data_IF_112670420377
#
_entry.id   IF_112670420377
#
_cell.length_a   1.000
_cell.length_b   1.000
_cell.length_c   1.000
_cell.angle_alpha   90.00
_cell.angle_beta   90.00
_cell.angle_gamma   90.00
#
_symmetry.space_group_name_H-M   'P 1'
#
loop_
_entity.id
_entity.type
_entity.pdbx_description
1 polymer ?
#
# COMPACT_ATOMS: atom_id res chain seq x y z
N UNK A 1 -6.63 16.30 -20.56
CA UNK A 1 -6.07 15.28 -19.84
C UNK A 1 -6.84 15.62 -18.57
N UNK A 2 -6.89 15.21 -17.50
CA UNK A 2 -7.14 15.66 -15.77
C UNK A 2 -5.92 16.87 -15.57
N UNK A 3 -6.75 17.86 -15.54
CA UNK A 3 -5.80 18.92 -14.56
C UNK A 3 -5.74 18.74 -13.31
N UNK A 4 -4.14 18.68 -12.73
CA UNK A 4 -3.74 18.74 -11.33
C UNK A 4 -3.95 19.51 -10.73
N UNK A 5 -4.25 21.27 -10.76
CA UNK A 5 -5.15 22.33 -9.81
C UNK A 5 -6.39 21.85 -9.22
N UNK A 6 -7.60 21.36 -10.65
CA UNK A 6 -9.10 20.52 -10.37
C UNK A 6 -8.51 18.98 -9.80
N UNK A 7 -8.06 18.38 -9.79
CA UNK A 7 -7.63 17.48 -8.58
C UNK A 7 -7.53 17.94 -7.18
N UNK A 8 -6.98 18.87 -6.92
CA UNK A 8 -6.69 19.41 -5.66
C UNK A 8 -7.71 20.28 -5.13
N UNK A 9 -8.08 20.85 -5.95
CA UNK A 9 -9.72 21.55 -5.44
C UNK A 9 -10.37 20.94 -5.58
N UNK A 10 -10.81 19.95 -6.61
CA UNK A 10 -12.13 19.22 -6.13
C UNK A 10 -11.68 18.16 -4.56
N UNK A 11 -10.85 17.63 -4.80
CA UNK A 11 -10.20 16.86 -3.25
C UNK A 11 -10.30 17.56 -1.87
N UNK A 12 -10.03 19.35 -1.86
CA UNK A 12 -9.90 19.80 -1.32
C UNK A 12 -11.48 20.11 -0.74
N UNK A 13 -12.18 20.91 -1.67
CA UNK A 13 -13.92 20.66 -1.34
C UNK A 13 -14.45 19.75 -0.98
N UNK A 14 -13.79 18.25 -1.47
CA UNK A 14 -14.73 17.30 -0.81
C UNK A 14 -14.37 16.92 0.41
N UNK A 15 -13.08 17.02 0.79
CA UNK A 15 -12.67 17.33 2.47
C UNK A 15 -13.09 17.98 3.02
N UNK A 16 -13.46 19.02 2.72
CA UNK A 16 -14.24 20.18 3.69
C UNK A 16 -15.48 19.68 3.84
N UNK A 17 -16.27 18.97 2.56
CA UNK A 17 -17.40 18.49 2.86
C UNK A 17 -17.72 17.09 3.89
N UNK A 18 -17.18 16.78 3.77
CA UNK A 18 -17.15 15.11 4.46
C UNK A 18 -16.84 15.99 5.95
N UNK A 19 -15.91 16.79 6.62
CA UNK A 19 -15.78 17.40 7.63
C UNK A 19 -16.80 18.58 8.35
N UNK A 20 -17.66 18.68 7.38
CA UNK A 20 -18.83 19.87 7.73
C UNK A 20 -20.08 18.77 8.55
N UNK A 21 -20.25 18.04 7.39
CA UNK A 21 -20.96 16.65 7.45
C UNK A 21 -21.04 16.18 8.70
N UNK A 22 -19.16 15.90 9.14
CA UNK A 22 -19.13 14.70 10.48
C UNK A 22 -19.38 16.05 11.90
N UNK A 23 -19.42 17.08 11.33
CA UNK A 23 -19.53 18.38 12.77
C UNK A 23 -20.80 18.43 13.67
N UNK A 24 -21.85 18.15 12.39
CA UNK A 24 -23.26 17.98 12.40
C UNK A 24 -23.60 16.12 13.14
N UNK A 25 -22.83 15.14 12.79
CA UNK A 25 -23.69 13.64 12.65
C UNK A 25 -22.61 13.15 13.75
N UNK A 26 -21.54 13.67 13.91
CA UNK A 26 -20.40 12.56 15.08
C UNK A 26 -20.60 12.84 16.59
N UNK A 27 -21.01 14.68 16.80
CA UNK A 27 -21.13 14.98 18.39
C UNK A 27 -19.91 14.25 18.82
N UNK A 28 -20.31 14.07 19.93
CA UNK A 28 -18.72 13.78 21.33
C UNK A 28 -17.89 12.79 20.28
N UNK A 29 -17.95 12.03 19.69
CA UNK A 29 -16.93 11.25 18.86
C UNK A 29 -16.05 12.13 18.20
N UNK A 30 -16.38 13.20 17.61
CA UNK A 30 -15.02 14.08 16.80
C UNK A 30 -13.70 14.10 17.42
N UNK A 31 -13.50 13.81 18.55
CA UNK A 31 -12.49 13.98 19.59
C UNK A 31 -11.72 13.04 19.29
N UNK A 32 -11.96 11.36 19.68
CA UNK A 32 -11.80 10.05 18.90
C UNK A 32 -11.75 10.22 17.79
N UNK A 33 -12.10 10.32 16.75
CA UNK A 33 -11.38 10.57 15.29
C UNK A 33 -10.63 11.37 14.93
N UNK A 34 -10.10 12.18 15.59
CA UNK A 34 -8.76 13.73 15.80
C UNK A 34 -8.07 12.72 15.98
N UNK A 35 -8.48 11.92 17.14
CA UNK A 35 -6.53 10.94 17.90
C UNK A 35 -6.58 10.11 16.86
N UNK A 36 -7.31 9.71 16.14
CA UNK A 36 -7.23 8.03 15.50
C UNK A 36 -5.78 8.73 14.13
N UNK A 37 -5.40 7.28 14.41
CA UNK A 37 -3.97 7.65 13.45
C UNK A 37 -4.17 8.22 11.91
N UNK A 38 -5.16 7.66 11.21
CA UNK A 38 -5.68 7.77 10.21
C UNK A 38 -5.49 9.19 9.77
N UNK A 39 -6.02 9.61 11.01
CA UNK A 39 -6.21 11.65 11.11
C UNK A 39 -4.69 12.22 10.69
N UNK A 40 -3.63 11.85 10.92
CA UNK A 40 -2.33 12.12 11.27
C UNK A 40 -1.40 11.60 10.34
N UNK A 41 -1.67 10.64 9.70
CA UNK A 41 -0.19 9.50 9.85
C UNK A 41 0.09 10.07 8.32
N UNK A 42 1.31 10.01 7.56
CA UNK A 42 1.58 10.19 6.58
C UNK A 42 1.53 8.99 5.62
N UNK A 43 1.48 9.19 4.41
CA UNK A 43 1.78 8.06 3.61
C UNK A 43 2.79 7.61 3.09
N UNK A 44 3.11 6.25 2.58
CA UNK A 44 4.34 5.89 2.45
C UNK A 44 4.44 5.73 1.32
N UNK A 45 5.48 4.90 0.63
CA UNK A 45 5.65 4.06 -0.89
C UNK A 45 4.98 3.04 -1.24
N UNK A 46 3.52 2.66 -0.37
CA UNK A 46 2.59 2.15 -0.68
C UNK A 46 0.97 2.54 -0.81
N UNK A 47 0.73 3.84 -0.61
CA UNK A 47 0.11 5.03 0.17
C UNK A 47 -0.33 4.95 0.95
N UNK A 48 -1.54 5.46 1.63
CA UNK A 48 -1.89 5.66 2.65
C UNK A 48 -2.32 4.31 3.31
N UNK A 49 -1.69 3.60 4.17
CA UNK A 49 -2.37 2.14 5.12
C UNK A 49 -3.33 2.87 5.92
N UNK A 50 -4.34 2.32 5.65
CA UNK A 50 -5.49 2.11 6.35
C UNK A 50 -5.87 0.45 6.87
N UNK A 51 -5.73 1.00 8.91
CA UNK A 51 -5.88 -0.30 9.36
C UNK A 51 -7.52 -0.56 10.08
N UNK A 52 -8.06 -1.96 9.60
CA UNK A 52 -9.30 -2.42 9.96
C UNK A 52 -8.81 -2.94 11.51
N UNK A 53 -7.69 -3.25 11.61
CA UNK A 53 -7.74 -4.26 12.91
C UNK A 53 -5.85 -4.14 13.23
N UNK A 54 -5.61 -4.17 14.31
CA UNK A 54 -4.13 -4.94 14.91
C UNK A 54 -3.64 -6.24 15.35
N UNK A 55 -2.79 -6.77 14.75
CA UNK A 55 -2.51 -7.66 15.11
C UNK A 55 -3.26 -9.07 13.83
N UNK A 56 -1.98 -9.76 13.94
CA UNK A 56 -2.78 -11.23 13.16
C UNK A 56 -2.14 -12.28 13.99
N UNK A 57 -2.92 -13.83 13.55
CA UNK A 57 -2.78 -15.11 13.86
C UNK A 57 -1.83 -15.63 12.79
N UNK A 58 -1.43 -15.29 11.94
CA UNK A 58 -0.40 -16.50 10.96
C UNK A 58 0.44 -16.33 11.28
N UNK A 59 1.18 -16.26 12.25
CA UNK A 59 2.22 -16.35 12.78
C UNK A 59 3.53 -17.19 12.11
N UNK A 60 3.73 -15.85 10.75
CA UNK A 60 4.87 -15.96 10.02
C UNK A 60 5.75 -15.52 10.98
N UNK A 61 7.04 -16.26 10.65
CA UNK A 61 8.37 -16.46 10.92
C UNK A 61 9.01 -14.88 10.98
N UNK A 62 8.82 -14.28 9.85
CA UNK A 62 9.67 -12.89 9.75
C UNK A 62 8.62 -11.53 9.93
N UNK A 63 7.57 -11.78 10.63
CA UNK A 63 6.43 -11.23 10.74
C UNK A 63 6.86 -9.81 11.88
N UNK A 64 6.94 -8.64 10.77
CA UNK A 64 6.99 -7.45 11.47
C UNK A 64 5.56 -7.05 12.30
N UNK A 65 4.76 -7.09 12.32
CA UNK A 65 3.63 -6.90 13.18
C UNK A 65 3.96 -7.75 14.86
N UNK A 66 4.01 -7.22 15.65
CA UNK A 66 3.76 -7.62 16.86
C UNK A 66 2.76 -8.65 16.78
N UNK A 67 3.28 -9.69 18.02
CA UNK A 67 1.50 -10.25 18.51
C UNK A 67 1.35 -9.34 19.84
N UNK A 68 -0.12 -8.91 19.41
CA UNK A 68 -0.65 -8.34 20.71
C UNK A 68 -0.86 -9.27 21.68
N UNK A 69 0.17 -9.32 22.72
CA UNK A 69 0.61 -10.52 23.78
C UNK A 69 -0.63 -10.97 24.86
N UNK A 70 -1.50 -9.99 24.62
CA UNK A 70 -2.76 -10.21 25.97
C UNK A 70 -3.93 -9.54 25.34
N UNK A 71 -4.19 -9.92 23.92
CA UNK A 71 -5.90 -9.25 23.37
C UNK A 71 -5.65 -10.05 22.20
N UNK A 72 -5.05 -10.40 21.57
CA UNK A 72 -5.00 -11.30 20.47
C UNK A 72 -5.09 -10.49 19.16
N UNK A 73 -6.40 -10.19 17.87
CA UNK A 73 -6.69 -8.84 17.06
C UNK A 73 -7.25 -8.30 17.59
N UNK A 74 -7.30 -6.90 17.47
CA UNK A 74 -8.02 -5.98 17.72
C UNK A 74 -8.58 -5.00 16.71
N UNK A 75 -9.74 -5.00 16.65
CA UNK A 75 -10.91 -4.41 15.44
C UNK A 75 -10.54 -3.06 15.79
N UNK A 76 -10.55 -2.28 14.74
CA UNK A 76 -10.52 -0.87 15.18
C UNK A 76 -11.96 -0.19 15.68
N UNK A 77 -11.80 0.75 16.45
CA UNK A 77 -13.26 0.80 16.95
C UNK A 77 -13.82 2.27 15.84
N UNK A 78 -13.05 3.03 15.27
CA UNK A 78 -13.90 3.75 14.29
C UNK A 78 -14.82 3.01 13.08
N UNK A 79 -15.95 3.26 13.21
CA UNK A 79 -16.90 3.49 11.92
C UNK A 79 -16.33 3.84 11.08
N UNK A 80 -16.76 3.17 9.44
CA UNK A 80 -16.82 3.33 8.44
C UNK A 80 -16.56 4.87 8.10
N UNK A 81 -17.91 5.44 8.24
CA UNK A 81 -18.36 6.86 8.22
C UNK A 81 -16.96 7.87 9.68
N UNK A 82 -16.70 6.94 10.09
CA UNK A 82 -15.67 7.73 11.20
C UNK A 82 -14.24 7.48 10.63
N UNK A 83 -13.71 6.51 9.97
CA UNK A 83 -12.63 6.55 8.99
C UNK A 83 -12.62 7.43 8.38
N UNK A 84 -14.17 7.76 6.94
CA UNK A 84 -13.90 8.91 6.33
C UNK A 84 -13.24 10.18 6.55
N UNK A 85 -14.32 10.15 8.02
CA UNK A 85 -14.02 11.75 8.65
C UNK A 85 -12.43 11.94 9.11
N UNK A 86 -11.78 10.68 9.59
CA UNK A 86 -10.27 10.49 10.42
C UNK A 86 -9.46 11.10 8.79
N UNK A 87 -9.86 10.27 8.25
CA UNK A 87 -8.90 10.66 6.29
C UNK A 87 -8.93 12.38 6.42
N UNK A 88 -10.32 12.73 6.20
CA UNK A 88 -10.40 13.86 5.81
C UNK A 88 -9.89 15.12 6.86
N UNK A 89 -9.85 15.14 8.10
CA UNK A 89 -9.05 15.58 8.67
C UNK A 89 -7.62 15.26 8.51
N UNK A 90 -6.69 14.88 7.83
CA UNK A 90 -5.36 14.45 7.63
C UNK A 90 -4.73 15.43 6.75
N UNK A 91 -4.03 16.22 7.00
CA UNK A 91 -3.46 16.97 5.71
C UNK A 91 -2.70 16.34 4.88
N UNK A 92 -2.18 15.55 4.66
CA UNK A 92 -0.97 14.60 3.80
C UNK A 92 -2.38 13.93 2.74
N UNK A 93 -3.43 14.07 3.40
CA UNK A 93 -4.45 12.73 2.63
C UNK A 93 -5.46 13.86 1.64
N UNK A 94 -5.71 13.45 0.30
CA UNK A 94 -6.33 14.14 -0.50
C UNK A 94 -7.30 12.90 -1.25
N UNK A 95 -8.66 13.44 -1.38
CA UNK A 95 -9.53 12.54 -1.24
C UNK A 95 -10.08 12.67 -3.12
N UNK A 96 -10.36 11.75 -3.75
CA UNK A 96 -11.25 11.70 -5.27
C UNK A 96 -10.18 10.75 -6.00
N UNK A 97 -10.72 10.00 -7.17
CA UNK A 97 -10.09 9.42 -8.17
C UNK A 97 -8.70 9.37 -8.22
N UNK A 98 -7.86 10.68 -8.18
CA UNK A 98 -6.97 11.10 -8.41
C UNK A 98 -6.11 11.12 -7.26
N UNK A 99 -6.70 11.12 -5.85
CA UNK A 99 -6.05 10.88 -4.30
C UNK A 99 -5.52 10.29 -4.18
N UNK A 100 -5.06 9.84 -2.95
CA UNK A 100 -4.06 9.33 -2.27
C UNK A 100 -4.47 7.72 -2.51
N UNK A 101 -3.23 7.09 -2.66
CA UNK A 101 -3.60 5.79 -3.12
C UNK A 101 -4.13 5.31 -1.49
N UNK A 102 -4.56 4.08 -1.32
CA UNK A 102 -5.01 3.38 -0.50
C UNK A 102 -4.62 1.72 -0.27
N UNK A 103 -3.80 1.36 1.06
CA UNK A 103 -3.67 0.11 1.47
C UNK A 103 -4.23 -0.22 2.35
N UNK A 104 -4.49 -1.43 1.94
CA UNK A 104 -4.94 -2.10 3.31
C UNK A 104 -4.28 -3.56 3.61
N UNK A 105 -4.03 -4.27 4.72
CA UNK A 105 -3.38 -5.56 5.20
C UNK A 105 -2.06 -5.31 5.75
N UNK A 106 -1.16 -3.90 5.89
CA UNK A 106 -0.17 -3.46 6.45
C UNK A 106 0.14 -3.82 8.38
N UNK A 107 -0.68 -3.54 8.76
CA UNK A 107 -0.51 -4.41 10.41
C UNK A 107 -1.71 -5.61 10.89
N UNK A 108 -2.35 -6.04 9.90
CA UNK A 108 -3.35 -6.57 9.94
C UNK A 108 -3.69 -7.37 8.84
N UNK A 109 -4.46 -9.00 9.13
CA UNK A 109 -4.69 -9.57 7.83
C UNK A 109 -5.90 -9.61 7.78
N UNK A 110 -6.42 -8.80 6.39
CA UNK A 110 -7.65 -8.53 6.16
C UNK A 110 -8.55 -9.20 6.50
N UNK A 111 -8.60 -10.15 5.81
CA UNK A 111 -9.47 -11.75 5.45
C UNK A 111 -9.52 -13.14 6.93
N UNK A 112 -8.72 -12.36 7.84
CA UNK A 112 -8.04 -13.40 8.90
C UNK A 112 -9.59 -14.36 9.52
N UNK A 113 -10.48 -13.04 9.95
CA UNK A 113 -11.78 -13.60 10.47
C UNK A 113 -12.79 -13.18 9.87
N UNK A 114 -13.81 -13.42 10.74
CA UNK A 114 -15.44 -12.27 10.25
C UNK A 114 -15.80 -11.01 10.38
N UNK A 115 -15.23 -11.09 11.78
CA UNK A 115 -15.24 -9.55 12.22
C UNK A 115 -14.35 -8.62 11.67
N UNK A 116 -12.64 -9.13 11.41
CA UNK A 116 -12.03 -7.95 10.50
C UNK A 116 -12.56 -8.28 9.28
N UNK A 117 -13.01 -8.96 8.99
CA UNK A 117 -13.36 -9.33 7.07
C UNK A 117 -14.60 -8.34 7.09
N UNK A 118 -15.63 -8.16 7.87
CA UNK A 118 -16.93 -7.12 8.07
C UNK A 118 -15.80 -5.94 8.39
N UNK A 119 -14.88 -5.45 8.99
CA UNK A 119 -14.50 -4.02 9.12
C UNK A 119 -13.98 -3.67 7.95
N UNK A 120 -12.91 -4.48 7.34
CA UNK A 120 -12.25 -4.03 6.09
C UNK A 120 -13.47 -4.02 4.90
N UNK A 121 -14.24 -4.85 4.73
CA UNK A 121 -15.37 -4.39 3.54
C UNK A 121 -15.91 -3.42 3.78
N UNK A 122 -16.67 -2.84 4.95
CA UNK A 122 -17.13 -1.40 5.60
C UNK A 122 -16.38 -0.28 5.43
N UNK A 123 -15.05 -0.39 5.57
CA UNK A 123 -14.04 0.77 5.21
C UNK A 123 -14.00 0.99 3.57
N UNK A 124 -13.34 -0.38 3.25
CA UNK A 124 -13.78 -0.09 1.27
C UNK A 124 -14.86 0.62 0.87
N UNK A 125 -16.06 -0.13 0.96
CA UNK A 125 -17.29 0.64 0.93
C UNK A 125 -17.43 2.08 1.09
N UNK A 126 -17.16 2.66 2.30
CA UNK A 126 -16.81 3.99 2.57
C UNK A 126 -16.29 5.03 2.39
N UNK A 127 -14.67 4.22 1.97
CA UNK A 127 -13.61 4.81 0.86
C UNK A 127 -13.97 5.19 -0.37
N UNK A 128 -15.32 3.96 -0.61
CA UNK A 128 -15.20 4.17 -2.14
C UNK A 128 -16.37 4.55 -2.29
N UNK A 129 -17.52 5.41 -1.73
CA UNK A 129 -18.59 5.87 -1.21
C UNK A 129 -18.42 7.28 -1.30
N UNK A 130 -17.60 7.65 -0.43
CA UNK A 130 -17.60 9.49 -0.23
C UNK A 130 -16.42 9.80 -0.48
N UNK A 131 -15.12 9.13 -0.70
CA UNK A 131 -13.72 9.30 -1.06
C UNK A 131 -13.25 9.17 -2.80
N UNK A 132 -13.75 8.08 -3.02
CA UNK A 132 -13.37 7.84 -4.26
C UNK A 132 -11.87 7.41 -4.40
N UNK A 133 -11.30 7.10 -3.58
CA UNK A 133 -9.74 6.92 -3.46
C UNK A 133 -9.43 5.54 -4.21
N UNK A 134 -8.44 5.45 -4.95
CA UNK A 134 -7.73 3.74 -5.23
C UNK A 134 -7.04 2.82 -4.64
N UNK A 135 -7.50 1.61 -4.35
CA UNK A 135 -7.57 1.29 -3.53
C UNK A 135 -6.72 -0.38 -3.70
N UNK A 136 -6.08 -0.78 -2.57
CA UNK A 136 -5.18 -1.72 -3.00
C UNK A 136 -5.37 -2.83 -1.60
N UNK A 137 -5.43 -4.04 -1.52
CA UNK A 137 -5.20 -4.76 -0.15
C UNK A 137 -4.37 -6.13 -0.62
N UNK A 138 -3.86 -6.11 0.52
CA UNK A 138 -3.00 -7.60 0.47
C UNK A 138 -3.10 -8.82 1.42
N UNK A 139 -3.03 -9.90 1.11
CA UNK A 139 -3.58 -10.53 1.71
C UNK A 139 -2.80 -12.00 1.50
N UNK A 140 -2.52 -12.97 2.40
CA UNK A 140 -2.32 -14.31 2.54
C UNK A 140 -3.48 -15.40 2.37
N UNK A 141 -5.12 -14.95 2.81
CA UNK A 141 -6.47 -15.29 3.02
C UNK A 141 -6.71 -15.38 1.60
N UNK A 142 -7.49 -16.95 1.71
CA UNK A 142 -8.40 -17.12 0.77
C UNK A 142 -9.62 -15.98 0.73
N UNK A 143 -9.96 -15.27 -0.34
CA UNK A 143 -11.34 -14.38 -0.38
C UNK A 143 -12.38 -15.79 -0.92
N UNK A 144 -13.08 -16.03 -0.01
CA UNK A 144 -14.32 -17.20 -0.62
C UNK A 144 -15.05 -15.86 -1.03
N UNK A 145 -16.06 -16.36 -2.31
CA UNK A 145 -16.79 -15.97 -3.28
C UNK A 145 -17.61 -15.44 -2.97
N UNK A 146 -18.49 -15.27 -1.46
CA UNK A 146 -19.53 -14.55 -1.52
C UNK A 146 -18.75 -13.16 -0.75
N UNK A 147 -17.74 -13.40 -0.34
CA UNK A 147 -16.78 -12.11 -0.22
C UNK A 147 -16.26 -10.94 -1.13
N UNK A 148 -16.10 -11.97 -2.12
CA UNK A 148 -15.65 -11.20 -3.48
C UNK A 148 -16.69 -10.93 -4.32
N UNK A 149 -17.70 -11.04 -4.05
CA UNK A 149 -19.16 -10.07 -4.68
C UNK A 149 -19.07 -9.47 -3.86
N UNK A 150 -19.47 -9.30 -2.31
CA UNK A 150 -19.09 -8.22 -2.13
C UNK A 150 -18.69 -7.34 -1.89
N UNK A 151 -17.29 -7.43 -2.46
CA UNK A 151 -16.11 -6.37 -2.93
C UNK A 151 -16.69 -5.52 -4.30
N UNK A 152 -16.91 -6.54 -5.22
CA UNK A 152 -16.99 -6.01 -6.39
C UNK A 152 -18.70 -5.52 -6.47
N UNK A 153 -19.61 -5.74 -5.58
CA UNK A 153 -20.77 -5.06 -5.22
C UNK A 153 -21.08 -3.86 -5.01
N UNK A 154 -20.10 -3.27 -3.45
CA UNK A 154 -19.53 -2.35 -2.98
C UNK A 154 -18.48 -1.71 -3.06
N UNK A 155 -17.86 -2.12 -3.12
CA UNK A 155 -16.46 -1.84 -3.18
C UNK A 155 -15.45 -0.84 -4.63
N UNK A 156 -14.41 -0.61 -4.39
CA UNK A 156 -13.91 -0.24 -5.57
C UNK A 156 -13.56 -1.07 -7.11
N UNK A 157 -14.70 -1.16 -8.14
CA UNK A 157 -14.39 -2.03 -9.35
C UNK A 157 -12.72 -2.65 -10.08
N UNK A 158 -12.15 -1.43 -9.30
CA UNK A 158 -10.81 -1.62 -9.99
C UNK A 158 -9.77 -2.23 -8.63
N UNK A 159 -10.11 -2.29 -7.48
CA UNK A 159 -9.57 -3.00 -6.22
C UNK A 159 -8.13 -3.65 -6.71
N UNK A 160 -7.06 -3.43 -6.49
CA UNK A 160 -5.91 -4.05 -6.83
C UNK A 160 -5.99 -5.04 -5.47
N UNK A 161 -5.58 -6.52 -6.13
CA UNK A 161 -5.42 -7.65 -4.73
C UNK A 161 -4.27 -8.10 -5.10
N UNK A 162 -3.38 -8.28 -4.13
CA UNK A 162 -1.89 -8.69 -3.92
C UNK A 162 -1.80 -10.12 -2.93
N UNK A 163 -1.31 -10.94 -3.75
CA UNK A 163 -2.07 -12.14 -3.45
C UNK A 163 -0.17 -12.59 -2.37
N UNK A 164 0.44 -12.74 -1.67
CA UNK A 164 0.97 -12.49 -1.01
C UNK A 164 1.74 -14.06 -1.08
N UNK A 165 3.19 -14.24 -1.45
CA UNK A 165 3.25 -15.85 -1.93
C UNK A 165 5.09 -15.56 -1.58
N UNK A 166 5.67 -16.15 -0.78
CA UNK A 166 7.47 -15.86 -0.39
C UNK A 166 7.90 -16.92 -0.71
N UNK A 167 7.50 -17.99 -0.64
CA UNK A 167 8.15 -19.49 -1.27
C UNK A 167 6.64 -20.66 -1.59
N UNK A 168 6.99 -21.42 -1.80
CA UNK A 168 6.34 -22.58 -2.57
C UNK A 168 6.35 -23.57 -1.50
N UNK A 169 8.01 -24.51 -1.26
CA UNK A 169 8.27 -25.42 -0.44
C UNK A 169 8.42 -25.54 0.99
N UNK A 170 9.00 -23.81 1.41
CA UNK A 170 9.18 -24.02 2.96
C UNK A 170 8.26 -22.87 3.37
N UNK A 171 7.08 -22.67 2.26
CA UNK A 171 5.89 -21.88 3.05
C UNK A 171 5.07 -22.45 4.51
N UNK A 172 5.17 -23.97 4.89
CA UNK A 172 4.66 -24.54 6.12
C UNK A 172 5.30 -24.26 7.32
N UNK A 173 6.94 -23.51 7.10
CA UNK A 173 7.64 -23.55 7.66
C UNK A 173 7.51 -22.20 8.09
N UNK A 174 7.61 -21.10 7.30
CA UNK A 174 7.92 -19.98 7.24
C UNK A 174 6.61 -19.47 7.56
N UNK A 175 5.19 -19.64 7.27
CA UNK A 175 3.97 -19.25 7.38
C UNK A 175 2.74 -20.28 8.33
N UNK A 176 2.68 -20.97 9.38
CA UNK A 176 2.51 -22.36 9.62
C UNK A 176 0.90 -22.25 10.04
N UNK A 177 0.26 -20.93 9.41
CA UNK A 177 -1.15 -21.09 9.61
C UNK A 177 -1.88 -20.32 8.91
N UNK A 178 -1.26 -20.06 7.59
CA UNK A 178 -1.80 -19.31 6.32
C UNK A 178 -1.68 -20.47 4.75
N UNK A 179 -2.86 -20.37 4.35
CA UNK A 179 -3.25 -21.18 3.46
C UNK A 179 -2.02 -21.65 2.47
N UNK A 180 -2.15 -22.83 2.42
CA UNK A 180 -0.88 -23.17 1.25
C UNK A 180 -0.79 -22.41 0.27
N UNK A 181 0.41 -21.94 -0.30
CA UNK A 181 0.63 -20.92 -1.78
C UNK A 181 -0.31 -21.63 -3.13
N UNK A 182 0.11 -22.80 -3.25
CA UNK A 182 -1.21 -23.36 -4.16
C UNK A 182 -2.93 -22.93 -4.29
N UNK A 183 -2.97 -22.63 -2.93
CA UNK A 183 -4.62 -22.50 -2.21
C UNK A 183 -4.60 -20.92 -3.22
N UNK A 184 -3.60 -20.20 -2.91
CA UNK A 184 -3.88 -18.73 -2.72
C UNK A 184 -3.43 -18.70 -3.84
N UNK A 185 -2.68 -19.09 -4.74
CA UNK A 185 -2.55 -19.09 -6.37
C UNK A 185 -4.15 -19.29 -7.56
N UNK A 186 -4.68 -20.49 -6.85
CA UNK A 186 -5.74 -20.66 -7.36
C UNK A 186 -7.19 -19.49 -7.01
N UNK A 187 -6.61 -18.98 -5.90
CA UNK A 187 -7.89 -18.00 -5.37
C UNK A 187 -7.79 -17.01 -5.99
N UNK A 188 -6.42 -16.39 -6.63
CA UNK A 188 -6.39 -15.33 -7.10
C UNK A 188 -6.68 -15.53 -8.91
N UNK A 189 -6.35 -16.75 -8.92
CA UNK A 189 -7.06 -17.17 -10.47
C UNK A 189 -8.33 -17.33 -10.56
N UNK A 190 -8.88 -17.26 -9.93
CA UNK A 190 -10.89 -17.06 -9.11
C UNK A 190 -11.12 -15.64 -9.22
N UNK A 191 -10.32 -14.83 -8.82
CA UNK A 191 -10.64 -13.46 -8.00
C UNK A 191 -10.42 -12.91 -9.85
N UNK A 192 -9.26 -13.69 -10.65
CA UNK A 192 -8.65 -12.78 -11.70
C UNK A 192 -10.42 -12.94 -12.89
N UNK A 193 -10.80 -14.17 -12.73
CA UNK A 193 -12.33 -15.01 -13.99
C UNK A 193 -13.43 -14.11 -13.43
N UNK A 194 -13.73 -13.60 -11.86
CA UNK A 194 -14.54 -12.43 -11.65
C UNK A 194 -14.49 -10.85 -11.88
N UNK A 195 -12.95 -10.25 -12.50
CA UNK A 195 -12.72 -9.05 -12.78
C UNK A 195 -11.98 -8.42 -11.49
N UNK A 196 -11.52 -9.04 -10.42
CA UNK A 196 -10.84 -8.66 -9.31
C UNK A 196 -9.33 -8.82 -9.53
N UNK A 197 -8.45 -7.82 -10.61
CA UNK A 197 -7.58 -8.04 -10.38
C UNK A 197 -6.18 -8.24 -9.58
N UNK A 198 -5.36 -9.37 -9.48
CA UNK A 198 -4.51 -9.75 -8.48
C UNK A 198 -3.02 -9.81 -9.27
N UNK A 199 -2.57 -9.61 -8.34
CA UNK A 199 -0.68 -9.74 -8.53
C UNK A 199 -0.23 -10.53 -7.55
N UNK A 200 0.57 -11.72 -7.55
CA UNK A 200 1.63 -12.14 -7.01
C UNK A 200 2.71 -11.12 -5.83
N UNK A 201 2.44 -11.06 -4.66
CA UNK A 201 3.57 -10.19 -4.16
C UNK A 201 4.44 -11.13 -3.27
N UNK A 202 5.23 -11.02 -3.82
CA UNK A 202 6.76 -11.80 -3.11
C UNK A 202 6.85 -10.64 -2.60
N UNK A 203 6.31 -10.45 -1.05
CA UNK A 203 7.25 -9.81 0.28
C UNK A 203 6.84 -10.56 1.35
N UNK A 204 8.12 -10.57 2.19
CA UNK A 204 9.09 -10.21 1.82
C UNK A 204 10.36 -11.23 1.01
N UNK A 205 10.82 -10.67 0.37
CA UNK A 205 12.10 -11.84 -0.10
C UNK A 205 13.24 -12.48 1.29
N UNK A 206 13.07 -13.52 0.90
CA UNK A 206 14.17 -13.73 2.11
C UNK A 206 15.48 -14.88 1.41
N UNK A 207 16.72 -13.92 1.47
CA UNK A 207 17.58 -14.40 0.72
C UNK A 207 18.22 -16.24 1.32
N UNK A 208 18.21 -16.89 0.40
CA UNK A 208 18.69 -18.13 0.42
C UNK A 208 17.78 -18.89 0.37
N UNK A 209 16.33 -18.32 0.24
CA UNK A 209 14.78 -19.52 0.06
C UNK A 209 14.03 -18.90 -1.17
N UNK A 210 14.06 -17.52 -1.04
CA UNK A 210 12.81 -17.17 -2.17
C UNK A 210 13.69 -17.01 -3.82
N UNK A 211 14.95 -16.79 -3.52
CA UNK A 211 15.37 -16.55 -4.84
C UNK A 211 15.70 -17.91 -5.30
N UNK A 212 15.95 -18.83 -4.52
CA UNK A 212 16.21 -20.38 -4.96
C UNK A 212 14.84 -20.89 -4.83
N UNK A 213 13.42 -20.66 -5.00
CA UNK A 213 12.62 -20.95 -5.41
C UNK A 213 11.88 -19.90 -6.09
N UNK A 214 12.38 -18.93 -6.97
CA UNK A 214 11.61 -17.96 -7.40
C UNK A 214 11.65 -18.33 -8.83
N UNK A 215 12.24 -19.55 -9.31
CA UNK A 215 11.73 -20.31 -10.78
C UNK A 215 10.56 -20.83 -10.45
N UNK A 216 10.49 -21.66 -9.41
CA UNK A 216 9.46 -22.77 -9.30
C UNK A 216 8.06 -21.84 -8.99
N UNK A 217 8.15 -21.00 -8.27
CA UNK A 217 6.96 -19.82 -7.82
C UNK A 217 6.54 -19.15 -8.93
N UNK A 218 7.09 -18.91 -9.88
CA UNK A 218 6.92 -18.05 -11.15
C UNK A 218 6.05 -19.31 -12.04
N UNK A 219 6.70 -20.24 -12.28
CA UNK A 219 6.42 -21.25 -13.18
C UNK A 219 4.65 -21.86 -12.47
N UNK A 220 4.84 -21.96 -11.14
CA UNK A 220 3.45 -22.02 -10.38
C UNK A 220 2.63 -21.02 -10.99
N UNK A 221 2.64 -19.82 -10.63
CA UNK A 221 2.25 -18.71 -11.02
C UNK A 221 1.47 -18.29 -12.40
N UNK A 222 1.98 -18.93 -13.50
CA UNK A 222 1.73 -19.14 -14.82
C UNK A 222 1.03 -20.05 -15.07
N UNK A 223 0.68 -21.37 -14.11
CA UNK A 223 0.13 -22.37 -14.32
C UNK A 223 -1.37 -22.14 -14.02
N UNK A 224 -1.88 -20.63 -13.00
CA UNK A 224 -2.82 -20.23 -12.84
C UNK A 224 -3.09 -18.58 -13.65
N UNK A 225 -2.37 -18.40 -14.30
CA UNK A 225 -2.60 -17.39 -15.62
C UNK A 225 -2.12 -16.24 -14.67
N UNK A 226 -1.42 -15.86 -14.11
CA UNK A 226 -1.28 -14.85 -13.02
C UNK A 226 -0.22 -14.93 -13.77
N UNK A 227 0.14 -13.08 -14.10
CA UNK A 227 1.52 -12.45 -14.96
C UNK A 227 1.63 -11.49 -14.33
N UNK A 228 1.37 -10.75 -12.94
CA UNK A 228 1.72 -9.68 -12.63
C UNK A 228 2.81 -10.18 -10.99
N UNK A 229 3.32 -8.99 -10.94
CA UNK A 229 4.64 -9.43 -9.69
C UNK A 229 4.94 -7.83 -8.57
N UNK A 230 4.77 -8.08 -7.08
CA UNK A 230 5.40 -7.07 -6.74
C UNK A 230 6.37 -7.69 -5.83
N UNK A 231 7.64 -7.28 -5.80
CA UNK A 231 8.88 -7.47 -5.36
C UNK A 231 8.81 -6.52 -3.67
N UNK A 232 8.96 -7.30 -2.22
CA UNK A 232 9.00 -6.57 -1.51
C UNK A 232 10.44 -7.11 -0.73
N UNK A 233 11.03 -6.14 -0.27
CA UNK A 233 12.62 -6.16 0.71
C UNK A 233 12.03 -7.00 2.31
N UNK A 234 12.31 -7.69 2.74
CA UNK A 234 12.39 -7.93 4.06
C UNK A 234 12.24 -6.85 5.30
N UNK A 235 11.94 -6.60 5.83
CA UNK A 235 12.08 -5.63 7.12
C UNK A 235 12.56 -6.32 8.28
N UNK A 236 13.63 -6.12 8.59
CA UNK A 236 14.11 -6.86 10.13
C UNK A 236 14.15 -6.05 11.24
N UNK A 237 14.34 -6.59 12.35
CA UNK A 237 14.86 -6.10 13.44
C UNK A 237 15.37 -7.45 14.33
N UNK A 238 15.99 -7.21 15.60
CA UNK A 238 16.57 -7.93 16.57
C UNK A 238 16.00 -8.50 16.93
N UNK A 239 14.51 -8.24 17.06
CA UNK A 239 13.19 -8.93 17.57
C UNK A 239 13.00 -10.52 16.24
N UNK A 240 12.75 -9.91 15.18
CA UNK A 240 12.67 -10.65 14.24
C UNK A 240 13.74 -11.76 13.61
N UNK A 241 14.76 -11.23 13.81
CA UNK A 241 16.05 -11.86 13.37
C UNK A 241 16.17 -13.27 14.56
N UNK A 242 16.18 -13.15 16.25
CA UNK A 242 15.74 -13.51 16.91
C UNK A 242 14.77 -15.05 16.43
N UNK A 243 13.98 -14.66 15.93
CA UNK A 243 12.46 -15.87 15.24
C UNK A 243 13.66 -16.36 14.83
N UNK A 244 13.97 -15.87 13.54
CA UNK A 244 15.06 -16.58 12.43
C UNK A 244 15.77 -17.42 12.45
N UNK A 245 16.88 -16.82 13.65
CA UNK A 245 17.78 -17.49 14.33
C UNK A 245 17.16 -18.83 15.16
N UNK A 246 16.63 -19.04 15.80
CA UNK A 246 15.71 -20.09 16.09
C UNK A 246 14.86 -21.19 15.15
N UNK A 247 14.81 -20.60 13.94
CA UNK A 247 14.26 -22.07 13.04
C UNK A 247 15.92 -22.64 12.66
N UNK A 248 16.66 -22.93 12.87
CA UNK A 248 18.09 -23.72 12.86
C UNK A 248 18.26 -23.45 11.10
N UNK A 249 18.02 -22.34 10.22
CA UNK A 249 18.42 -22.29 9.26
C UNK A 249 19.64 -21.52 9.32
N UNK A 250 20.94 -21.80 9.06
CA UNK A 250 21.98 -21.23 9.38
C UNK A 250 22.12 -20.05 7.80
N UNK A 251 22.20 -20.84 6.92
CA UNK A 251 21.84 -19.89 5.47
C UNK A 251 20.96 -18.68 5.58
N UNK A 252 19.87 -18.68 5.93
CA UNK A 252 19.24 -17.53 5.81
C UNK A 252 19.44 -16.40 6.96
N UNK A 253 19.79 -17.13 8.17
CA UNK A 253 20.11 -16.20 9.06
C UNK A 253 21.21 -15.37 8.97
N UNK A 254 22.22 -16.09 8.36
CA UNK A 254 23.80 -15.53 7.81
C UNK A 254 23.66 -14.55 6.47
N UNK A 255 22.74 -15.01 5.81
CA UNK A 255 22.91 -14.14 4.37
C UNK A 255 21.93 -12.67 5.19
N UNK A 256 20.84 -13.02 5.81
CA UNK A 256 20.30 -11.63 6.84
C UNK A 256 20.96 -10.72 7.09
N UNK A 257 21.81 -10.86 8.00
CA UNK A 257 23.04 -10.58 8.85
C UNK A 257 24.14 -9.70 7.88
N UNK A 258 24.47 -10.54 6.61
CA UNK A 258 25.10 -9.84 5.78
C UNK A 258 24.38 -8.59 4.63
N UNK A 259 23.11 -8.99 5.06
CA UNK A 259 22.46 -7.78 4.12
C UNK A 259 21.49 -6.60 4.81
N UNK A 260 21.82 -6.62 5.79
CA UNK A 260 21.76 -5.13 6.95
C UNK A 260 22.74 -4.42 7.15
N UNK A 261 22.63 -3.28 7.50
CA UNK A 261 23.52 -2.28 7.72
C UNK A 261 23.84 -2.41 9.42
N UNK A 262 22.30 -1.99 10.13
CA UNK A 262 22.12 -1.88 11.57
C UNK A 262 21.13 -2.96 12.18
N UNK A 263 21.08 -3.38 13.13
CA UNK A 263 19.82 -3.94 13.29
C UNK A 263 19.57 -2.83 14.71
N UNK A 264 18.06 -2.63 14.97
CA UNK A 264 17.77 -2.12 16.19
C UNK A 264 16.65 -3.05 16.83
N UNK A 265 16.13 -3.23 18.01
CA UNK A 265 15.26 -3.60 18.87
C UNK A 265 13.81 -3.08 18.32
N UNK A 266 14.02 -1.87 18.27
CA UNK A 266 12.26 -1.42 18.09
C UNK A 266 12.19 -0.88 16.42
N UNK A 267 13.41 -0.40 16.05
CA UNK A 267 12.85 0.01 14.59
C UNK A 267 13.13 -1.08 13.43
N UNK A 268 12.35 -1.03 12.93
CA UNK A 268 12.44 -2.21 11.35
C UNK A 268 13.57 -1.32 10.05
N UNK A 269 14.46 -1.97 9.94
CA UNK A 269 15.67 -1.87 8.94
C UNK A 269 15.07 -2.55 8.20
N UNK A 270 14.98 -2.28 6.25
CA UNK A 270 15.10 -3.07 5.34
C UNK A 270 16.20 -3.81 5.05
N UNK A 271 16.28 -5.00 4.59
CA UNK A 271 17.64 -5.67 3.89
C UNK A 271 17.85 -5.35 2.91
N UNK A 272 19.16 -5.17 2.30
CA UNK A 272 19.50 -5.21 1.01
C UNK A 272 19.10 -6.08 0.43
N UNK A 273 18.68 -6.23 -1.03
CA UNK A 273 18.13 -7.31 -2.00
C UNK A 273 18.00 -6.64 -3.00
N UNK A 274 18.25 -5.72 -3.74
CA UNK A 274 18.02 -5.25 -4.82
C UNK A 274 18.68 -6.33 -5.84
N UNK A 275 20.18 -6.90 -5.49
CA UNK A 275 20.41 -7.79 -6.21
C UNK A 275 19.35 -9.05 -6.55
N UNK A 276 18.79 -9.57 -5.68
CA UNK A 276 17.89 -10.22 -5.67
C UNK A 276 16.60 -10.20 -5.88
N UNK A 277 15.77 -8.75 -6.48
CA UNK A 277 14.68 -8.45 -6.79
C UNK A 277 15.13 -8.09 -8.16
N UNK A 278 16.43 -7.91 -8.63
CA UNK A 278 17.03 -7.81 -10.30
C UNK A 278 16.99 -9.08 -10.91
N UNK A 279 17.49 -10.17 -10.14
CA UNK A 279 17.35 -11.62 -10.03
C UNK A 279 16.13 -11.95 -10.84
N UNK A 280 15.15 -11.69 -9.85
CA UNK A 280 13.59 -12.48 -9.86
C UNK A 280 13.00 -11.57 -10.84
N UNK A 281 13.25 -10.68 -10.95
CA UNK A 281 12.90 -9.49 -12.32
C UNK A 281 13.04 -10.07 -13.11
N UNK A 282 14.37 -10.01 -13.57
CA UNK A 282 14.55 -10.47 -14.93
C UNK A 282 14.15 -12.08 -15.69
N UNK A 283 14.33 -13.13 -14.55
CA UNK A 283 13.76 -14.16 -14.84
C UNK A 283 12.05 -13.86 -15.45
N UNK A 284 11.44 -13.28 -14.16
CA UNK A 284 9.88 -12.75 -14.69
C UNK A 284 9.60 -11.98 -15.88
N UNK A 285 10.28 -11.05 -16.19
CA UNK A 285 10.11 -10.63 -17.29
C UNK A 285 10.41 -11.64 -18.36
N UNK A 286 11.20 -12.56 -18.39
CA UNK A 286 12.17 -13.15 -19.53
C UNK A 286 10.91 -14.49 -20.07
N UNK A 287 9.89 -14.43 -18.98
CA UNK A 287 8.58 -15.49 -18.81
C UNK A 287 6.89 -14.24 -19.13
N UNK A 288 7.43 -12.93 -19.58
CA UNK A 288 6.35 -12.17 -19.32
C UNK A 288 5.20 -11.87 -18.72
N UNK A 289 5.88 -11.71 -17.44
CA UNK A 289 5.34 -11.00 -16.21
C UNK A 289 5.36 -9.68 -16.42
N UNK A 290 4.61 -9.08 -15.89
CA UNK A 290 4.96 -7.39 -15.20
C UNK A 290 5.16 -6.85 -13.98
N UNK A 291 6.51 -6.32 -14.06
CA UNK A 291 6.84 -6.78 -12.61
C UNK A 291 7.16 -5.14 -12.12
N UNK A 292 5.57 -5.08 -11.33
CA UNK A 292 5.67 -3.36 -10.39
C UNK A 292 7.08 -3.26 -9.09
N UNK A 293 7.36 -2.07 -9.23
CA UNK A 293 8.83 -1.68 -8.59
C UNK A 293 8.35 -1.27 -7.26
N UNK A 294 6.76 -1.28 -6.76
CA UNK A 294 5.91 -1.42 -5.19
C UNK A 294 4.31 -1.65 -5.29
N UNK A 295 4.10 -1.66 -4.47
CA UNK A 295 2.77 -2.29 -4.27
C UNK A 295 1.79 -1.15 -5.00
N UNK A 296 2.07 0.21 -4.59
CA UNK A 296 0.87 1.11 -5.15
C UNK A 296 1.46 0.76 -6.80
N UNK A 297 2.18 0.43 -7.40
CA UNK A 297 2.14 0.51 -8.79
C UNK A 297 1.05 -0.36 -9.15
N UNK A 298 1.21 -1.43 -8.79
CA UNK A 298 0.03 -2.47 -8.80
C UNK A 298 -1.09 -1.54 -9.02
N UNK A 299 -1.59 -0.61 -8.02
CA UNK A 299 -2.36 0.00 -7.61
C UNK A 299 -2.74 1.07 -8.90
N UNK A 300 -1.79 1.67 -9.46
CA UNK A 300 -1.39 2.52 -10.37
C UNK A 300 -2.07 1.99 -11.48
N UNK A 301 -1.52 0.70 -11.51
CA UNK A 301 -1.80 0.10 -13.05
C UNK A 301 -3.64 -0.51 -12.63
N UNK A 302 -4.17 -0.93 -11.99
CA UNK A 302 -5.62 -1.34 -11.60
C UNK A 302 -6.26 -0.71 -11.91
N UNK A 303 -6.15 0.91 -11.47
CA UNK A 303 -6.88 1.78 -11.91
C UNK A 303 -6.52 2.76 -13.59
N UNK A 304 -5.44 2.25 -14.17
CA UNK A 304 -5.19 2.94 -15.06
C UNK A 304 -4.92 4.28 -15.23
N UNK A 305 -4.02 4.38 -14.29
CA UNK A 305 -3.40 5.91 -13.67
C UNK A 305 -1.74 5.85 -14.10
N UNK A 306 -1.55 7.15 -13.96
CA UNK A 306 0.22 7.10 -13.63
C UNK A 306 0.96 7.41 -12.64
N UNK A 307 2.28 7.42 -12.65
CA UNK A 307 2.84 8.38 -11.33
C UNK A 307 4.20 8.01 -11.65
N UNK A 308 4.67 8.93 -10.48
CA UNK A 308 6.48 9.25 -10.97
C UNK A 308 6.86 10.37 -9.54
N UNK A 309 5.78 10.11 -8.58
CA UNK A 309 5.75 10.75 -7.20
C UNK A 309 7.12 9.99 -6.39
N UNK A 310 8.26 8.81 -6.58
CA UNK A 310 9.24 8.70 -6.36
C UNK A 310 10.11 7.95 -7.00
N UNK A 311 11.45 7.77 -6.45
CA UNK A 311 12.58 7.11 -7.55
C UNK A 311 12.04 5.45 -7.79
N UNK A 312 11.24 5.34 -7.24
CA UNK A 312 10.96 3.77 -7.59
C UNK A 312 10.27 3.44 -9.34
N UNK A 313 9.46 4.62 -9.74
CA UNK A 313 8.79 4.79 -10.63
C UNK A 313 9.77 5.71 -12.16
N UNK A 314 8.90 6.05 -13.39
CA UNK A 314 7.65 6.29 -13.52
C UNK A 314 6.63 5.20 -13.58
N UNK A 315 5.56 4.86 -13.11
CA UNK A 315 4.42 3.64 -12.95
C UNK A 315 3.44 4.08 -14.27
N UNK A 316 2.52 3.25 -14.71
CA UNK A 316 1.89 3.75 -16.44
C UNK A 316 2.76 4.41 -16.92
N UNK A 317 1.80 5.03 -17.60
CA UNK A 317 2.03 6.10 -18.94
C UNK A 317 1.80 7.59 -18.70
N UNK A 318 3.57 7.95 -18.35
CA UNK A 318 4.05 9.10 -18.30
C UNK A 318 3.34 10.27 -18.98
N UNK A 319 2.53 9.96 -19.98
CA UNK A 319 1.94 10.79 -20.91
C UNK A 319 0.27 11.14 -20.27
N UNK A 320 0.03 10.30 -18.94
CA UNK A 320 -1.38 10.02 -18.93
C UNK A 320 -0.83 11.05 -17.12
N UNK A 321 0.32 11.64 -16.77
CA UNK A 321 0.05 12.26 -15.30
C UNK A 321 -1.33 13.22 -15.70
N UNK A 322 -1.13 14.15 -14.63
CA UNK A 322 -1.94 14.96 -15.11
C UNK A 322 -1.34 16.34 -15.00
N UNK A 323 -1.74 17.31 -15.88
CA UNK A 323 -2.04 18.40 -16.61
C UNK A 323 -1.28 19.32 -15.28
N UNK A 324 -0.23 19.96 -15.75
CA UNK A 324 0.26 21.50 -14.82
C UNK A 324 -0.09 22.44 -15.81
N UNK A 325 -0.84 23.63 -15.88
CA UNK A 325 -1.00 24.31 -16.39
C UNK A 325 -0.28 25.91 -16.02
N UNK A 326 -0.86 26.37 -14.47
CA UNK A 326 0.08 26.75 -14.14
C UNK A 326 0.81 26.06 -12.30
N UNK A 327 2.14 26.07 -12.26
CA UNK A 327 3.03 25.47 -11.02
C UNK A 327 3.01 26.02 -9.99
N UNK A 328 2.73 27.42 -10.11
CA UNK A 328 2.31 28.58 -8.49
C UNK A 328 1.17 28.16 -7.69
N UNK A 329 -0.07 28.21 -9.32
CA UNK A 329 -1.61 27.75 -8.62
C UNK A 329 -2.04 26.99 -7.91
N UNK A 330 -1.25 25.73 -8.04
CA UNK A 330 -0.88 24.31 -6.99
C UNK A 330 -0.48 24.31 -5.32
N UNK A 331 0.43 25.81 -5.45
CA UNK A 331 0.55 26.03 -3.96
C UNK A 331 -0.10 27.15 -3.55
N UNK A 332 -0.78 28.01 -4.16
CA UNK A 332 -2.23 28.88 -3.70
C UNK A 332 -3.51 27.98 -3.54
N UNK A 333 -3.59 27.43 -4.28
CA UNK A 333 -4.39 26.90 -3.28
C UNK A 333 -4.42 25.95 -2.12
N UNK A 334 -3.41 25.90 -1.50
CA UNK A 334 -3.00 24.94 -0.35
C UNK A 334 -2.80 26.33 0.56
N UNK A 335 -2.59 27.40 0.30
CA UNK A 335 -2.30 28.35 1.26
C UNK A 335 -0.46 28.82 1.01
N UNK A 336 -0.07 27.93 0.21
CA UNK A 336 1.66 28.09 0.59
C UNK A 336 2.04 29.14 -0.62
N UNK A 337 2.54 30.37 0.04
CA UNK A 337 3.41 31.00 -0.62
C UNK A 337 4.75 30.34 -1.44
N UNK A 338 4.74 30.97 -2.67
CA UNK A 338 5.83 30.16 -3.58
C UNK A 338 6.77 31.35 -4.05
N UNK A 339 8.25 31.19 -4.10
CA UNK A 339 8.70 32.50 -4.79
C UNK A 339 8.86 32.19 -6.15
N UNK A 340 9.34 30.82 -6.50
CA UNK A 340 9.80 29.97 -7.76
C UNK A 340 8.67 28.56 -7.68
N UNK A 341 8.11 28.31 -9.05
CA UNK A 341 7.78 27.09 -9.12
C UNK A 341 7.80 26.83 -10.46
N UNK A 342 8.64 25.56 -11.11
CA UNK A 342 8.53 25.06 -12.54
C UNK A 342 8.41 23.68 -12.74
N UNK A 343 8.18 23.37 -13.87
CA UNK A 343 8.48 21.84 -13.92
C UNK A 343 9.30 21.73 -14.90
N UNK A 344 10.20 20.24 -14.46
CA UNK A 344 11.54 20.23 -15.75
C UNK A 344 11.05 19.40 -16.50
N UNK A 345 11.77 19.13 -17.60
CA UNK A 345 11.79 17.96 -18.70
C UNK A 345 11.92 16.57 -17.95
N UNK A 346 12.45 16.26 -17.24
CA UNK A 346 12.39 15.00 -16.39
C UNK A 346 11.08 14.49 -15.38
N UNK A 347 9.75 15.36 -15.24
CA UNK A 347 8.54 15.64 -15.10
C UNK A 347 8.64 15.80 -13.15
N UNK A 348 10.02 16.71 -13.18
CA UNK A 348 10.05 16.85 -11.92
C UNK A 348 9.67 18.34 -11.14
N UNK A 349 8.71 18.67 -10.28
CA UNK A 349 7.98 19.77 -10.09
C UNK A 349 9.12 20.57 -8.81
N UNK A 350 9.78 21.20 -9.39
CA UNK A 350 10.84 22.23 -8.58
C UNK A 350 9.71 23.48 -8.12
N UNK A 351 10.09 23.56 -6.24
CA UNK A 351 9.54 24.85 -5.73
C UNK A 351 10.58 25.28 -4.57
N UNK A 352 10.91 26.96 -5.02
CA UNK A 352 11.47 27.48 -4.29
C UNK A 352 10.19 28.69 -3.10
N UNK A 353 10.72 27.96 -1.66
CA UNK A 353 9.69 28.75 -0.81
C UNK A 353 10.35 28.59 0.69
N UNK A 354 10.18 29.99 1.47
CA UNK A 354 10.72 30.45 2.52
C UNK A 354 9.26 29.90 3.46
N UNK A 355 8.01 28.87 3.12
CA UNK A 355 6.72 28.93 4.17
C UNK A 355 7.08 27.62 4.45
N UNK A 356 6.89 27.51 5.65
CA UNK A 356 7.07 26.08 6.63
C UNK A 356 6.13 25.05 6.53
N UNK A 357 4.51 25.70 6.35
CA UNK A 357 3.52 24.87 5.83
C UNK A 357 3.95 23.76 4.77
N UNK A 358 4.88 24.17 3.53
CA UNK A 358 5.10 23.06 2.70
C UNK A 358 5.23 21.64 3.12
N UNK A 359 6.38 21.81 4.19
CA UNK A 359 6.55 19.92 4.69
C UNK A 359 5.46 19.39 5.17
N UNK A 360 4.00 20.36 5.58
CA UNK A 360 2.55 19.40 6.05
C UNK A 360 1.60 19.52 4.76
N UNK A 361 1.96 19.88 3.88
CA UNK A 361 0.67 19.85 2.68
C UNK A 361 1.70 19.35 1.27
N UNK A 362 3.04 19.43 1.33
CA UNK A 362 2.99 18.50 0.29
C UNK A 362 2.86 17.25 -0.52
N UNK A 363 2.41 16.50 0.49
CA UNK A 363 1.89 15.27 0.15
C UNK A 363 0.66 15.47 -0.96
N UNK A 364 -0.06 16.29 -1.06
CA UNK A 364 -1.25 16.93 -1.41
C UNK A 364 -0.81 17.08 -2.85
N UNK A 365 0.21 18.22 -2.94
CA UNK A 365 0.72 18.50 -4.82
C UNK A 365 1.59 17.50 -5.00
N UNK A 366 2.25 16.42 -4.04
CA UNK A 366 2.54 15.42 -5.14
C UNK A 366 2.05 14.15 -5.50
N UNK A 367 0.27 14.24 -4.64
CA UNK A 367 -0.60 13.65 -5.53
C UNK A 367 -1.58 13.79 -7.01
N UNK A 368 -1.88 15.34 -6.50
CA UNK A 368 -2.77 15.76 -7.37
C UNK A 368 -1.96 16.24 -8.69
N UNK A 369 -0.51 16.13 -8.27
CA UNK A 369 0.20 15.96 -9.75
C UNK A 369 0.56 14.99 -10.18
N UNK A 370 0.51 13.67 -9.36
CA UNK A 370 1.75 12.38 -9.39
C UNK A 370 3.46 12.79 -9.63
N UNK A 371 4.07 13.80 -9.38
CA UNK A 371 4.86 14.06 -9.29
C UNK A 371 5.96 14.19 -8.74
N UNK A 372 6.87 13.93 -8.51
CA UNK A 372 7.90 14.14 -7.27
C UNK A 372 8.28 15.66 -7.08
N UNK A 373 8.34 16.30 -6.01
CA UNK A 373 8.55 17.43 -5.67
C UNK A 373 9.74 17.32 -5.25
N UNK A 374 11.00 18.59 -6.10
CA UNK A 374 12.31 19.08 -5.31
C UNK A 374 11.74 20.70 -4.60
N UNK A 375 12.10 20.17 -3.07
CA UNK A 375 12.22 21.40 -2.09
C UNK A 375 13.36 22.41 -2.38
N UNK A 376 13.34 23.57 -2.66
CA UNK A 376 14.94 24.32 -2.16
C UNK A 376 14.04 25.27 -1.14
N UNK A 377 14.67 25.60 0.18
CA UNK A 377 14.70 25.80 1.03
C UNK A 377 15.44 27.62 1.31
#
# INVERSE_FOLDING_TARGET
>A
MVKAAKILEDGLRLKNNVIEKAKQQHGPRITLIKSDEHAVRQPRPCGMTIHPAYGCTLGCIYCYVKPNAKKGIEVNKLSGPELVTALSFNPHFLPGKWGTFIALGSITECFLNEEVTAKTIEYMFWINKELGNPQQVSTKMIIRPKIAEKILSMGDPYLSVLISITSINMANLLEPRAPPPIERLNNAHYLNSIGLRTSVFIRPILPGITDKESEILLRESLRFDIKELVLGSLMINTWIMSKIDNLGLPVLSNEIKSRVKSMDRSRLSPIYASDLKQAIKRAAESLGFVVYPAACAANVASHSQSCYMCDYGPCGNTSNLPEIEDEKELFEIIGVKVKEAFLTDEQKLYVKTSSPLLKHVVSLVKTSTRRRLVIEQ
#
